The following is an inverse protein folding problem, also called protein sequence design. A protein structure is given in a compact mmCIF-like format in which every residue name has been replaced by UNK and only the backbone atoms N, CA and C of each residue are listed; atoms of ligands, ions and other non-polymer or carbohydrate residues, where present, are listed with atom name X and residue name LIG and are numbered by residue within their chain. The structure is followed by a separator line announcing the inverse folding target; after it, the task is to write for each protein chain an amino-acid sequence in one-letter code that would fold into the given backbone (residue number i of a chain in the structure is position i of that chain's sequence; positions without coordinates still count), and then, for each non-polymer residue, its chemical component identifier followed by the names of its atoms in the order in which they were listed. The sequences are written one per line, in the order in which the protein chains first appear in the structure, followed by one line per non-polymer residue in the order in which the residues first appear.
data_IF_524660033093
#
_entry.id   IF_524660033093
#
_cell.length_a   1.000
_cell.length_b   1.000
_cell.length_c   1.000
_cell.angle_alpha   90.00
_cell.angle_beta   90.00
_cell.angle_gamma   90.00
#
_symmetry.space_group_name_H-M   'P 1'
#
loop_
_entity.id
_entity.type
_entity.pdbx_description
1 polymer ?
#
# COMPACT_ATOMS: atom_id res chain seq x y z
N UNK A 1 36.05 -10.55 -22.26
CA UNK A 1 35.64 -11.21 -21.44
C UNK A 1 34.90 -9.92 -19.97
N UNK A 2 35.86 -8.68 -20.34
CA UNK A 2 35.67 -7.76 -19.39
C UNK A 2 34.39 -7.28 -19.51
N UNK A 3 33.83 -6.55 -20.45
CA UNK A 3 32.27 -6.46 -20.76
C UNK A 3 31.53 -7.20 -20.36
N UNK A 4 31.11 -8.16 -20.85
CA UNK A 4 30.25 -9.43 -20.07
C UNK A 4 30.30 -9.24 -18.32
N UNK A 5 31.38 -9.12 -17.56
CA UNK A 5 31.54 -9.19 -16.60
C UNK A 5 30.87 -7.81 -15.80
N UNK A 6 31.21 -7.03 -16.36
CA UNK A 6 30.76 -5.47 -16.14
C UNK A 6 29.24 -5.79 -15.85
N UNK A 7 28.30 -6.29 -17.15
CA UNK A 7 27.20 -6.12 -17.52
C UNK A 7 26.79 -7.33 -16.41
N UNK A 8 27.04 -8.67 -15.72
CA UNK A 8 26.86 -9.17 -14.77
C UNK A 8 26.69 -8.15 -13.41
N UNK A 9 27.76 -7.64 -13.23
CA UNK A 9 27.85 -6.69 -12.36
C UNK A 9 26.70 -5.45 -12.48
N UNK A 10 26.57 -4.82 -12.96
CA UNK A 10 25.47 -4.23 -13.02
C UNK A 10 23.96 -4.23 -12.80
N UNK A 11 23.86 -5.69 -13.74
CA UNK A 11 22.58 -6.48 -13.34
C UNK A 11 22.34 -6.92 -11.55
N UNK A 12 23.57 -7.74 -11.28
CA UNK A 12 23.08 -7.92 -9.87
C UNK A 12 23.23 -6.69 -8.89
N UNK A 13 23.52 -5.87 -9.49
CA UNK A 13 23.53 -3.96 -8.13
C UNK A 13 22.10 -3.48 -8.66
N UNK A 14 21.70 -3.70 -9.59
CA UNK A 14 19.95 -3.42 -9.80
C UNK A 14 19.27 -4.48 -9.12
N UNK A 15 19.04 -5.76 -9.47
CA UNK A 15 18.50 -6.45 -8.59
C UNK A 15 18.60 -6.13 -7.10
N UNK A 16 19.75 -5.87 -6.63
CA UNK A 16 20.05 -5.99 -5.07
C UNK A 16 19.48 -3.78 -4.46
N UNK A 17 19.01 -3.22 -5.59
CA UNK A 17 18.48 -2.09 -5.45
C UNK A 17 16.75 -2.35 -5.48
N UNK A 18 16.41 -3.07 -5.93
CA UNK A 18 14.74 -3.54 -6.30
C UNK A 18 14.37 -4.45 -5.18
N UNK A 19 15.31 -4.89 -4.53
CA UNK A 19 15.05 -6.41 -3.34
C UNK A 19 14.86 -5.34 -2.07
N UNK A 20 15.18 -4.34 -2.27
CA UNK A 20 15.07 -3.01 -1.34
C UNK A 20 13.82 -2.17 -1.08
N UNK A 21 13.17 -2.40 -1.96
CA UNK A 21 12.22 -1.92 -2.02
C UNK A 21 10.72 -2.16 -0.63
N UNK A 22 11.13 -2.06 0.11
CA UNK A 22 10.14 -2.19 1.21
C UNK A 22 8.67 -2.12 0.36
N UNK A 23 7.78 -2.84 0.62
CA UNK A 23 6.40 -2.42 -0.22
C UNK A 23 6.05 -1.71 1.39
N UNK A 24 5.96 -0.32 0.76
CA UNK A 24 5.24 1.00 1.69
C UNK A 24 3.81 0.08 2.02
N UNK A 25 3.15 -0.54 2.72
CA UNK A 25 2.42 -1.14 3.64
C UNK A 25 1.46 -0.28 3.47
N UNK A 26 0.14 -0.05 2.73
CA UNK A 26 -1.08 0.74 3.35
C UNK A 26 -1.62 -0.08 4.69
N UNK A 27 -0.89 1.05 5.61
CA UNK A 27 -2.02 1.30 6.72
C UNK A 27 -2.97 0.91 6.66
N UNK A 28 -4.18 0.35 7.53
CA UNK A 28 -5.39 0.69 7.21
C UNK A 28 -5.87 2.31 7.78
N UNK A 29 -4.90 3.20 8.71
CA UNK A 29 -5.32 4.52 8.90
C UNK A 29 -4.82 5.27 7.44
N UNK A 30 -3.94 4.75 6.01
CA UNK A 30 -3.90 5.54 4.79
C UNK A 30 -5.30 5.43 4.26
N UNK A 31 -6.08 4.15 4.33
CA UNK A 31 -7.19 4.06 3.63
C UNK A 31 -8.00 4.79 4.35
N UNK A 32 -8.04 4.63 5.43
CA UNK A 32 -8.91 5.43 5.95
C UNK A 32 -8.80 6.86 5.36
N UNK A 33 -8.11 7.39 6.07
CA UNK A 33 -8.06 8.96 5.55
C UNK A 33 -8.06 9.51 4.17
N UNK A 34 -7.49 8.54 3.27
CA UNK A 34 -7.64 8.84 2.22
C UNK A 34 -9.17 8.17 1.74
N UNK A 35 -9.99 7.72 2.46
CA UNK A 35 -11.35 7.63 1.82
C UNK A 35 -12.75 8.43 2.08
N UNK A 36 -11.72 8.94 4.03
CA UNK A 36 -12.75 10.12 4.74
C UNK A 36 -12.52 11.12 3.98
N UNK A 37 -11.39 11.59 2.85
CA UNK A 37 -10.95 13.10 2.35
C UNK A 37 -12.37 13.07 0.96
N UNK A 38 -12.95 11.56 0.85
CA UNK A 38 -13.86 12.15 -0.29
C UNK A 38 -15.49 12.15 0.07
N UNK A 39 -15.49 11.69 1.51
CA UNK A 39 -16.55 11.79 2.67
C UNK A 39 -17.17 13.15 2.84
N UNK A 40 -16.70 14.40 2.47
CA UNK A 40 -16.93 15.76 2.92
C UNK A 40 -18.15 16.37 2.02
N UNK A 41 -19.43 16.21 2.76
CA UNK A 41 -20.57 16.75 2.21
C UNK A 41 -21.57 17.50 3.74
N UNK A 42 -22.43 18.42 2.83
CA UNK A 42 -23.07 19.31 4.23
C UNK A 42 -24.12 18.52 4.80
N UNK A 43 -24.56 17.31 4.34
CA UNK A 43 -25.28 16.54 5.21
C UNK A 43 -25.15 15.29 5.79
N UNK A 44 -24.82 15.89 7.45
CA UNK A 44 -24.53 15.04 8.18
C UNK A 44 -24.50 13.37 8.16
N UNK A 45 -25.69 13.84 7.82
CA UNK A 45 -25.67 12.12 7.56
C UNK A 45 -25.56 11.12 7.14
N UNK A 46 -25.29 11.71 5.68
CA UNK A 46 -24.60 11.69 4.49
C UNK A 46 -23.39 11.46 4.87
N UNK A 47 -22.38 12.26 5.04
CA UNK A 47 -21.12 12.51 5.55
C UNK A 47 -21.04 11.15 6.85
N UNK A 48 -21.66 10.78 7.94
CA UNK A 48 -21.49 9.52 8.52
C UNK A 48 -21.71 8.14 8.40
N UNK A 49 -22.49 8.52 6.97
CA UNK A 49 -23.13 6.71 6.48
C UNK A 49 -21.39 6.70 5.80
N UNK A 50 -20.74 7.81 4.71
CA UNK A 50 -19.86 7.33 3.85
C UNK A 50 -18.38 7.06 5.05
N UNK A 51 -18.69 7.79 6.06
CA UNK A 51 -17.14 7.12 7.18
C UNK A 51 -17.58 5.94 7.39
N UNK A 52 -18.92 5.37 7.86
CA UNK A 52 -19.05 3.87 7.73
C UNK A 52 -18.63 3.02 6.84
N UNK A 53 -18.82 3.70 5.80
CA UNK A 53 -18.35 2.86 4.73
C UNK A 53 -17.06 2.74 4.19
N UNK A 54 -16.22 3.85 5.07
CA UNK A 54 -14.56 3.75 4.99
C UNK A 54 -14.00 2.72 6.05
N UNK A 55 -14.97 2.46 7.16
CA UNK A 55 -14.52 1.70 8.18
C UNK A 55 -14.09 0.25 7.88
N UNK A 56 -15.84 -0.35 7.27
CA UNK A 56 -16.01 -1.50 6.58
C UNK A 56 -14.87 -1.61 5.43
N UNK A 57 -14.48 -0.96 4.60
CA UNK A 57 -13.85 -1.07 3.66
C UNK A 57 -12.28 -1.00 3.96
N UNK A 58 -11.54 -0.58 5.09
CA UNK A 58 -10.78 -0.60 5.45
C UNK A 58 -10.19 -1.38 6.36
N UNK A 59 -11.65 -2.22 7.55
CA UNK A 59 -10.80 -3.01 8.14
C UNK A 59 -10.68 -4.40 7.41
N UNK A 60 -11.15 -4.73 5.70
CA UNK A 60 -11.78 -5.50 5.28
C UNK A 60 -9.96 -5.91 4.94
N UNK A 61 -9.09 -4.22 4.17
CA UNK A 61 -7.80 -4.65 3.47
C UNK A 61 -7.27 -4.67 4.78
N UNK A 62 -7.08 -4.37 6.05
CA UNK A 62 -6.62 -5.00 7.05
C UNK A 62 -6.50 -7.04 7.34
N UNK A 63 -7.43 -7.09 7.11
CA UNK A 63 -7.79 -8.62 7.52
C UNK A 63 -7.66 -9.43 5.81
N UNK A 64 -6.64 -8.75 4.75
CA UNK A 64 -6.28 -8.95 3.33
C UNK A 64 -4.66 -9.06 3.49
N UNK A 65 -4.19 -7.85 4.61
CA UNK A 65 -2.96 -7.99 4.45
C UNK A 65 -1.89 -9.22 5.02
N UNK A 66 -3.05 -9.18 6.60
CA UNK A 66 -2.12 -10.04 7.27
C UNK A 66 -1.85 -11.66 6.74
N UNK A 67 -2.43 -11.40 5.45
CA UNK A 67 -2.05 -13.12 4.94
C UNK A 67 -0.95 -13.02 3.67
N UNK A 68 -0.03 -11.75 3.35
CA UNK A 68 0.98 -12.13 3.07
C UNK A 68 2.15 -11.20 3.87
N UNK A 69 2.00 -11.42 4.85
CA UNK A 69 3.39 -10.97 6.24
C UNK A 69 3.55 -12.54 6.90
N UNK A 70 2.45 -13.39 6.48
CA UNK A 70 2.89 -15.12 6.93
C UNK A 70 3.16 -16.05 5.63
N UNK A 71 3.72 -15.54 5.05
CA UNK A 71 4.10 -16.13 3.97
C UNK A 71 5.82 -16.25 3.14
#
# INVERSE_FOLDING_TARGET
MKMKKMMVAVTIVLLLMSSQMDTVHSDAFDCLDACQTGCVQPDTRLMQRCDRKCQIKCDSLAASQVQEEHR
#
